data_IF_060212441228
#
_entry.id   IF_060212441228
#
_cell.length_a   1.000
_cell.length_b   1.000
_cell.length_c   1.000
_cell.angle_alpha   90.00
_cell.angle_beta   90.00
_cell.angle_gamma   90.00
#
_symmetry.space_group_name_H-M   'P 1'
#
loop_
_entity.id
_entity.type
_entity.pdbx_description
1 polymer ?
#
# COMPACT_ATOMS: atom_id res chain seq x y z
N UNK A 1 -7.55 1.36 8.26
CA UNK A 1 -6.39 0.71 9.21
C UNK A 1 -6.15 1.16 10.14
N UNK A 2 -6.46 2.39 10.39
CA UNK A 2 -6.51 2.79 11.62
C UNK A 2 -6.53 2.23 13.02
N UNK A 3 -5.55 2.22 13.31
CA UNK A 3 -5.41 1.22 14.71
C UNK A 3 -5.22 -0.54 14.54
N UNK A 4 -4.94 -1.15 13.02
CA UNK A 4 -4.46 -2.49 13.03
C UNK A 4 -3.53 -2.83 13.68
N UNK A 5 -2.90 -3.70 14.18
CA UNK A 5 -1.83 -3.90 15.19
C UNK A 5 -0.92 -4.39 13.55
N UNK A 6 0.60 -4.24 13.94
CA UNK A 6 1.51 -5.23 12.85
C UNK A 6 1.35 -6.43 12.74
N UNK A 7 0.28 -7.50 13.19
CA UNK A 7 0.35 -8.97 13.12
C UNK A 7 -1.64 -8.21 12.13
N UNK A 8 -2.16 -8.04 12.30
CA UNK A 8 -3.27 -7.91 11.04
C UNK A 8 -2.68 -6.88 10.03
N UNK A 9 -1.93 -6.03 10.18
CA UNK A 9 -0.98 -5.38 8.33
C UNK A 9 -0.79 -6.58 8.34
N UNK A 10 0.42 -7.95 8.77
CA UNK A 10 1.00 -8.36 8.71
C UNK A 10 -0.16 -9.38 7.57
N UNK A 11 -1.20 -9.71 8.32
CA UNK A 11 -1.97 -10.88 7.62
C UNK A 11 -2.44 -10.01 6.32
N UNK A 12 -3.38 -9.11 6.57
CA UNK A 12 -3.64 -8.28 5.37
C UNK A 12 -2.91 -8.08 4.09
N UNK A 13 -1.25 -7.50 4.41
CA UNK A 13 -0.50 -7.38 3.23
C UNK A 13 0.03 -9.07 2.39
N UNK A 14 0.34 -9.95 3.77
CA UNK A 14 0.35 -11.06 3.05
C UNK A 14 -1.11 -11.45 2.07
N UNK A 15 -2.08 -10.95 2.64
CA UNK A 15 -3.52 -11.58 1.90
C UNK A 15 -2.86 -11.27 0.10
N UNK A 16 -2.90 -9.83 0.03
CA UNK A 16 -3.02 -9.15 -0.96
C UNK A 16 -1.72 -9.62 -1.88
N UNK A 17 -0.57 -9.87 -1.39
CA UNK A 17 0.71 -10.18 -2.32
C UNK A 17 0.34 -12.15 -2.46
N UNK A 18 -0.48 -12.68 -1.63
CA UNK A 18 -1.29 -13.86 -2.32
C UNK A 18 -2.36 -13.88 -3.68
N UNK A 19 -2.76 -12.75 -3.64
CA UNK A 19 -4.07 -12.31 -4.23
C UNK A 19 -2.95 -11.39 -5.86
N UNK A 20 -1.77 -11.52 -5.56
CA UNK A 20 -1.08 -10.85 -6.89
C UNK A 20 -0.61 -11.84 -7.07
N UNK A 21 0.14 -12.84 -6.81
CA UNK A 21 0.47 -14.75 -7.07
C UNK A 21 -0.74 -15.06 -7.96
N UNK A 22 -2.46 -15.26 -7.25
CA UNK A 22 -3.33 -15.48 -8.19
C UNK A 22 -3.62 -15.02 -9.39
N UNK A 23 -2.85 -15.04 -10.47
CA UNK A 23 -3.03 -15.18 -12.07
C UNK A 23 -2.97 -16.29 -12.36
N UNK A 24 -4.74 -17.14 -12.67
CA UNK A 24 -4.90 -17.95 -13.17
C UNK A 24 -3.97 -18.55 -14.67
N UNK A 25 -3.36 -19.00 -14.44
CA UNK A 25 -2.63 -19.96 -15.64
C UNK A 25 -3.24 -20.35 -16.79
N UNK A 26 -4.47 -20.67 -17.00
CA UNK A 26 -5.41 -21.32 -17.72
C UNK A 26 -6.73 -20.84 -18.16
N UNK A 27 -6.61 -20.31 -19.66
CA UNK A 27 -7.65 -19.92 -20.30
C UNK A 27 -7.01 -18.81 -21.08
N UNK A 28 -8.01 -18.49 -22.84
CA UNK A 28 -7.84 -16.70 -23.09
C UNK A 28 -8.88 -16.19 -22.62
N UNK A 29 -8.78 -16.30 -21.31
CA UNK A 29 -9.92 -15.16 -20.50
C UNK A 29 -9.56 -15.32 -19.18
N UNK A 30 -8.29 -14.73 -18.67
CA UNK A 30 -8.27 -14.36 -16.76
C UNK A 30 -6.58 -13.62 -16.62
N UNK A 31 -6.81 -12.61 -17.36
CA UNK A 31 -5.47 -11.28 -16.90
C UNK A 31 -6.60 -10.50 -16.24
N UNK A 32 -7.02 -11.50 -14.76
CA UNK A 32 -7.42 -10.44 -13.67
C UNK A 32 -6.21 -9.46 -12.98
N UNK A 33 -6.23 -8.29 -13.46
CA UNK A 33 -5.78 -7.43 -12.87
C UNK A 33 -6.30 -6.83 -11.94
N UNK A 34 -5.10 -7.00 -10.46
CA UNK A 34 -5.85 -6.25 -9.00
C UNK A 34 -5.44 -5.11 -8.69
N UNK A 35 -6.26 -3.99 -8.36
CA UNK A 35 -5.60 -3.15 -8.11
C UNK A 35 -6.05 -2.79 -6.65
N UNK A 36 -4.83 -2.53 -5.37
CA UNK A 36 -5.22 -2.42 -4.28
C UNK A 36 -5.18 -1.37 -3.74
N UNK A 37 -6.54 -0.75 -3.11
CA UNK A 37 -6.29 0.78 -2.46
C UNK A 37 -6.32 0.45 -0.81
N UNK A 38 -5.42 0.86 -0.49
CA UNK A 38 -5.47 0.93 1.05
C UNK A 38 -5.82 2.66 1.81
N UNK A 39 -6.66 2.69 2.26
CA UNK A 39 -6.98 3.84 2.95
C UNK A 39 -6.70 4.12 4.60
N UNK A 40 -5.29 4.98 4.94
CA UNK A 40 -5.26 5.54 6.03
C UNK A 40 -5.54 6.44 6.60
N UNK A 41 -6.84 6.97 7.31
CA UNK A 41 -7.15 7.89 8.03
C UNK A 41 -6.34 8.35 8.96
N UNK A 42 -6.26 9.87 9.35
CA UNK A 42 -5.32 10.60 10.30
C UNK A 42 -4.05 10.08 9.77
N UNK A 43 -3.26 9.93 9.08
CA UNK A 43 -1.72 9.25 8.83
C UNK A 43 -1.07 10.41 9.66
N UNK A 44 -1.20 11.18 9.54
CA UNK A 44 0.06 12.88 10.05
C UNK A 44 -0.27 13.18 11.25
N UNK A 45 0.95 13.50 11.80
CA UNK A 45 0.87 14.27 13.35
C UNK A 45 1.81 15.38 13.30
N UNK A 46 1.83 16.19 13.81
CA UNK A 46 2.60 16.91 13.92
C UNK A 46 3.23 16.78 14.55
N UNK A 47 4.94 17.12 14.34
CA UNK A 47 5.71 17.11 14.69
C UNK A 47 5.78 17.95 16.67
N UNK A 48 6.98 17.68 16.81
CA UNK A 48 7.39 17.85 18.38
C UNK A 48 6.84 20.18 18.02
N UNK A 49 7.56 20.43 17.14
CA UNK A 49 7.62 22.17 17.26
C UNK A 49 6.47 22.44 15.95
N UNK A 50 5.93 21.49 15.89
CA UNK A 50 4.17 21.96 15.16
C UNK A 50 4.59 22.82 13.75
N UNK A 51 5.94 22.49 13.26
CA UNK A 51 6.04 22.85 12.08
C UNK A 51 5.98 22.18 10.60
N UNK A 52 6.15 20.76 10.96
CA UNK A 52 5.48 19.82 10.04
C UNK A 52 4.97 18.59 10.34
N UNK A 53 4.16 18.38 9.45
CA UNK A 53 3.77 16.66 9.89
C UNK A 53 4.75 15.47 9.16
N UNK A 54 4.52 14.69 9.96
CA UNK A 54 4.51 13.39 9.89
C UNK A 54 4.08 12.33 9.66
N UNK A 55 4.34 11.56 9.41
CA UNK A 55 3.23 9.94 9.20
C UNK A 55 3.49 9.81 10.93
N UNK A 56 2.03 9.14 10.87
CA UNK A 56 2.03 8.51 12.02
C UNK A 56 2.69 7.16 12.30
N UNK A 57 2.71 6.57 13.46
CA UNK A 57 3.78 5.25 13.85
C UNK A 57 2.91 4.18 13.28
N UNK A 58 1.44 4.06 12.93
CA UNK A 58 0.46 3.35 12.42
C UNK A 58 1.42 3.19 10.61
N UNK A 59 1.35 4.10 10.15
CA UNK A 59 1.88 4.35 8.92
C UNK A 59 3.48 3.79 8.77
N UNK A 60 3.72 3.80 9.38
CA UNK A 60 5.62 3.73 9.70
C UNK A 60 5.78 1.69 10.05
N UNK A 61 4.61 1.41 10.50
CA UNK A 61 4.90 0.17 10.93
C UNK A 61 3.95 -1.10 9.34
N UNK A 62 3.03 -0.23 8.95
CA UNK A 62 2.58 -0.12 7.42
C UNK A 62 3.65 -0.95 6.21
N UNK A 63 4.89 0.67 6.53
CA UNK A 63 5.87 0.55 5.43
C UNK A 63 6.30 -0.52 6.17
N UNK A 64 6.67 -0.55 7.05
CA UNK A 64 8.24 -1.58 7.81
C UNK A 64 7.30 -3.38 7.30
N UNK A 65 6.23 -3.56 7.65
CA UNK A 65 5.24 -4.80 7.22
C UNK A 65 5.32 -4.99 5.74
N UNK A 66 4.77 -3.61 4.87
CA UNK A 66 5.01 -4.12 3.24
C UNK A 66 6.68 -4.73 2.48
N UNK A 67 7.52 -4.45 3.73
CA UNK A 67 9.27 -4.26 3.29
C UNK A 67 9.48 -5.79 3.47
N UNK A 68 8.91 -6.23 4.73
CA UNK A 68 8.98 -7.40 5.44
C UNK A 68 8.26 -8.46 4.12
N UNK A 69 6.88 -8.35 3.89
CA UNK A 69 6.71 -9.57 2.98
C UNK A 69 7.17 -9.31 1.62
N UNK A 70 7.43 -7.94 0.73
CA UNK A 70 8.22 -8.19 0.11
C UNK A 70 9.14 -9.19 -0.04
N UNK A 71 10.06 -9.38 1.14
CA UNK A 71 11.27 -10.29 0.57
C UNK A 71 10.99 -11.05 1.12
N UNK A 72 10.02 -11.60 1.72
CA UNK A 72 9.41 -12.86 2.01
C UNK A 72 8.64 -13.61 0.64
N UNK A 73 8.16 -12.88 -0.10
CA UNK A 73 7.86 -13.46 -0.68
C UNK A 73 8.73 -13.36 -2.60
N UNK A 74 9.74 -12.70 -2.47
CA UNK A 74 10.86 -12.35 -3.52
C UNK A 74 12.23 -13.71 -3.15
N UNK A 75 12.04 -14.17 -2.00
CA UNK A 75 13.12 -15.58 -1.43
C UNK A 75 12.17 -16.75 -1.72
N UNK A 76 10.51 -16.66 -1.90
CA UNK A 76 9.84 -18.46 -2.00
C UNK A 76 10.51 -18.98 -3.28
N UNK A 77 11.32 -17.73 -4.27
CA UNK A 77 11.69 -18.70 -5.78
C UNK A 77 12.61 -19.55 -5.02
N UNK A 78 12.96 -20.76 -4.82
CA UNK A 78 13.46 -21.57 -4.78
C UNK A 78 15.14 -21.71 -5.73
N UNK A 79 15.60 -20.69 -6.46
CA UNK A 79 16.53 -20.37 -7.18
C UNK A 79 17.61 -19.07 -6.42
N UNK A 80 18.34 -20.40 -5.49
CA UNK A 80 19.32 -19.74 -4.60
C UNK A 80 20.06 -18.73 -5.39
N UNK A 81 20.32 -18.56 -6.88
CA UNK A 81 21.08 -17.61 -7.46
C UNK A 81 20.26 -16.68 -7.98
N UNK A 82 19.36 -16.37 -7.90
CA UNK A 82 18.47 -14.61 -8.20
C UNK A 82 19.07 -14.12 -7.16
N UNK A 83 19.21 -13.28 -7.43
CA UNK A 83 20.12 -11.80 -7.28
C UNK A 83 18.58 -11.41 -6.26
N UNK A 84 18.66 -10.57 -4.95
CA UNK A 84 18.22 -10.15 -4.39
C UNK A 84 17.51 -9.21 -5.35
N UNK A 85 16.04 -9.09 -5.49
CA UNK A 85 15.18 -8.36 -6.48
C UNK A 85 14.95 -6.99 -5.14
N UNK A 86 15.65 -6.16 -6.41
CA UNK A 86 15.97 -4.37 -5.68
C UNK A 86 14.23 -4.51 -4.59
N UNK A 87 14.52 -3.82 -3.49
CA UNK A 87 13.13 -3.46 -3.12
C UNK A 87 12.46 -2.38 -4.22
N UNK A 88 11.07 -2.85 -3.63
CA UNK A 88 10.33 -1.93 -4.98
C UNK A 88 10.24 -0.55 -5.44
N UNK A 89 10.21 -0.43 -6.20
CA UNK A 89 10.12 1.05 -6.29
C UNK A 89 9.37 2.32 -5.43
N UNK A 90 9.29 2.41 -4.63
CA UNK A 90 8.20 3.54 -3.94
C UNK A 90 8.12 4.57 -4.37
N UNK A 91 6.90 4.95 -5.22
CA UNK A 91 6.38 6.34 -5.37
C UNK A 91 5.59 7.14 -4.18
N UNK A 92 6.46 8.25 -3.90
CA UNK A 92 5.38 9.22 -2.70
C UNK A 92 5.21 10.29 -3.28
N UNK A 93 3.75 10.34 -3.58
CA UNK A 93 2.99 11.46 -4.42
C UNK A 93 2.26 12.43 -3.30
N UNK A 94 2.27 13.76 -3.42
CA UNK A 94 1.57 14.37 -2.86
C UNK A 94 0.07 14.79 -3.30
N UNK A 95 -0.88 14.92 -2.58
CA UNK A 95 -2.42 14.93 -3.17
C UNK A 95 -3.48 16.09 -2.49
N UNK A 96 -4.23 16.10 -2.66
CA UNK A 96 -4.89 17.24 -2.07
C UNK A 96 -5.11 16.94 -0.59
N UNK A 97 -5.72 15.70 -0.37
CA UNK A 97 -6.00 14.85 0.89
C UNK A 97 -4.77 14.76 1.29
N UNK A 98 -3.59 14.73 1.28
CA UNK A 98 -2.40 14.43 2.20
C UNK A 98 -1.47 13.51 0.96
N UNK A 99 -0.71 12.10 1.53
CA UNK A 99 0.07 11.67 0.28
C UNK A 99 -0.63 10.22 -0.15
N UNK A 100 0.09 9.86 -1.34
CA UNK A 100 -0.26 8.48 -1.47
C UNK A 100 1.34 7.63 -1.84
N UNK A 101 1.35 6.45 -1.07
CA UNK A 101 2.63 5.57 -1.71
C UNK A 101 2.00 4.85 -2.83
N UNK A 102 2.56 4.32 -3.93
CA UNK A 102 2.51 3.21 -4.70
C UNK A 102 3.80 2.22 -4.64
N UNK A 103 3.16 1.13 -5.34
CA UNK A 103 4.17 0.09 -4.75
C UNK A 103 3.70 -0.88 -6.09
N UNK A 104 4.36 -1.57 -7.18
CA UNK A 104 4.17 -2.61 -7.80
C UNK A 104 4.82 -3.65 -7.27
N UNK A 105 3.77 -4.56 -7.22
CA UNK A 105 3.70 -6.18 -6.05
C UNK A 105 4.16 -7.10 -7.05
N UNK A 106 4.98 -7.92 -6.65
CA UNK A 106 6.54 -8.83 -7.82
C UNK A 106 5.27 -9.57 -9.22
N UNK A 107 4.18 -10.02 -8.90
CA UNK A 107 3.43 -10.04 -10.36
C UNK A 107 3.04 -8.81 -10.89
N UNK A 108 3.14 -7.58 -10.46
CA UNK A 108 3.16 -6.35 -11.26
C UNK A 108 1.46 -5.73 -10.96
N UNK A 109 0.50 -6.40 -10.42
CA UNK A 109 -0.41 -5.43 -9.63
C UNK A 109 -0.23 -4.31 -8.41
N UNK A 110 -1.04 -3.34 -8.96
CA UNK A 110 -0.38 -2.17 -7.92
C UNK A 110 -0.91 -1.98 -6.50
N UNK A 111 -0.43 -1.28 -5.57
CA UNK A 111 -0.63 -1.44 -4.60
C UNK A 111 -0.61 0.17 -4.16
N UNK A 112 -1.86 0.68 -3.58
CA UNK A 112 -2.03 2.41 -3.68
C UNK A 112 -2.18 2.61 -2.03
N UNK A 113 -1.18 3.00 -1.51
CA UNK A 113 -1.92 3.56 0.29
C UNK A 113 -1.93 5.14 0.59
N UNK A 114 -3.24 5.25 0.28
CA UNK A 114 -3.83 6.98 0.48
C UNK A 114 -3.94 7.22 2.02
N UNK A 115 -2.88 8.14 1.76
CA UNK A 115 -2.55 8.33 3.22
C UNK A 115 -2.99 10.06 3.31
N UNK A 116 -4.03 10.25 4.49
CA UNK A 116 -5.31 10.87 4.44
C UNK A 116 -4.55 12.11 5.64
N UNK A 117 -4.57 13.49 5.43
CA UNK A 117 -4.26 14.81 6.81
C UNK A 117 -5.64 14.97 7.23
N UNK A 118 -6.01 14.85 8.33
CA UNK A 118 -7.00 15.37 8.67
C UNK A 118 -7.32 17.11 8.77
N UNK A 119 -5.95 17.45 8.76
CA UNK A 119 -6.53 18.92 8.59
C UNK A 119 -6.34 19.29 7.23
N UNK A 120 -6.18 18.83 6.21
CA UNK A 120 -6.60 19.16 4.48
C UNK A 120 -8.14 18.40 4.36
N UNK A 121 -8.66 17.25 5.35
CA UNK A 121 -10.10 17.08 5.02
C UNK A 121 -10.60 17.45 6.53
N UNK A 122 -11.83 18.39 4.94
CA UNK A 122 -12.84 18.88 5.93
C UNK A 122 -13.48 17.96 6.67
N UNK A 123 -14.25 18.32 8.02
CA UNK A 123 -14.58 17.42 9.09
C UNK A 123 -16.19 17.08 8.87
N UNK A 124 -16.65 16.21 9.24
CA UNK A 124 -17.59 15.27 9.00
C UNK A 124 -18.36 15.40 7.71
N UNK A 125 -17.54 14.98 6.59
CA UNK A 125 -18.59 14.46 5.20
C UNK A 125 -17.92 13.06 5.37
N UNK A 126 -19.10 12.35 5.14
CA UNK A 126 -18.83 10.95 4.83
C UNK A 126 -18.45 10.45 3.26
N UNK A 127 -17.11 10.28 3.35
CA UNK A 127 -16.11 9.95 1.83
C UNK A 127 -17.17 8.25 1.62
N UNK A 128 -18.22 8.81 0.18
CA UNK A 128 -18.68 8.03 -0.28
C UNK A 128 -17.37 7.45 -1.29
N UNK A 129 -17.14 5.89 -1.17
CA UNK A 129 -16.06 5.72 -2.57
C UNK A 129 -16.96 5.80 -4.32
N UNK A 130 -16.30 6.90 -4.22
CA UNK A 130 -16.48 6.92 -5.99
C UNK A 130 -15.05 6.39 -6.62
N UNK A 131 -13.99 5.48 -6.94
CA UNK A 131 -13.19 5.90 -7.76
C UNK A 131 -13.29 6.53 -9.25
N UNK A 132 -13.25 7.29 -9.41
CA UNK A 132 -13.53 7.82 -11.09
C UNK A 132 -12.17 7.36 -11.85
N UNK A 133 -11.97 6.03 -12.28
CA UNK A 133 -10.92 5.91 -12.79
C UNK A 133 -11.11 6.57 -14.23
N UNK A 134 -10.09 7.60 -14.59
CA UNK A 134 -10.16 8.47 -15.29
C UNK A 134 -9.21 7.80 -16.58
N UNK A 135 -9.76 6.58 -17.11
CA UNK A 135 -8.73 5.88 -18.51
C UNK A 135 -8.45 7.07 -19.67
N UNK A 136 -7.25 7.69 -19.81
CA UNK A 136 -7.08 8.40 -20.65
C UNK A 136 -5.98 7.42 -21.55
#
# INVERSE_FOLDING_TARGET
>A
MWHETYDEMMKIIISMFRLDAYRPKTGKHSDIEFEFHVYFDDAFKDDSNQRERLANEYVEILVEVIKEVYIIFSEEDPCVFKKMQPLPTQKIISTPYGGRLEYTLPKGNVMMVHLKDKQLIRHKKRWSQVILNTGG
#
